data_IF_106447666873
#
_entry.id   IF_106447666873
#
_cell.length_a   1.000
_cell.length_b   1.000
_cell.length_c   1.000
_cell.angle_alpha   90.00
_cell.angle_beta   90.00
_cell.angle_gamma   90.00
#
_symmetry.space_group_name_H-M   'P 1'
#
loop_
_entity.id
_entity.type
_entity.pdbx_description
1 polymer ?
#
# COMPACT_ATOMS: atom_id res chain seq x y z
N UNK A 1 9.13 25.63 -14.81
CA UNK A 1 8.92 24.19 -14.94
C UNK A 1 9.92 23.86 -14.94
N UNK A 2 11.23 23.35 -14.44
CA UNK A 2 12.12 22.39 -15.06
C UNK A 2 11.74 21.22 -15.10
N UNK A 3 11.69 21.14 -16.29
CA UNK A 3 11.44 19.53 -17.06
C UNK A 3 12.75 18.63 -16.97
N UNK A 4 12.76 17.50 -16.55
CA UNK A 4 14.32 16.63 -16.19
C UNK A 4 13.95 15.73 -17.00
N UNK A 5 14.77 15.34 -17.97
CA UNK A 5 14.99 14.08 -18.84
C UNK A 5 14.40 12.75 -18.13
N UNK A 6 14.45 11.68 -18.42
CA UNK A 6 13.71 10.19 -18.65
C UNK A 6 15.39 9.73 -17.48
N UNK A 7 16.08 10.26 -16.97
CA UNK A 7 17.30 10.11 -16.38
C UNK A 7 17.50 10.35 -14.64
N UNK A 8 16.31 11.09 -14.17
CA UNK A 8 16.35 11.52 -13.09
C UNK A 8 16.29 10.21 -12.05
N UNK A 9 16.70 10.74 -10.93
CA UNK A 9 16.60 9.51 -10.18
C UNK A 9 15.19 9.33 -9.49
N UNK A 10 14.53 10.54 -9.46
CA UNK A 10 12.59 10.37 -9.03
C UNK A 10 12.17 9.56 -10.58
N UNK A 11 12.65 9.67 -11.66
CA UNK A 11 12.20 8.95 -12.47
C UNK A 11 12.24 7.46 -12.50
N UNK A 12 13.93 6.98 -12.26
CA UNK A 12 14.14 5.55 -11.88
C UNK A 12 13.08 5.27 -10.73
N UNK A 13 13.22 5.65 -9.82
CA UNK A 13 12.58 5.17 -8.75
C UNK A 13 10.86 5.20 -8.63
N UNK A 14 10.50 6.13 -9.43
CA UNK A 14 9.11 5.96 -9.61
C UNK A 14 9.11 4.42 -11.00
N UNK A 15 9.96 4.70 -11.60
CA UNK A 15 9.64 3.21 -13.22
C UNK A 15 10.05 1.91 -12.47
N UNK A 16 10.73 1.58 -10.99
CA UNK A 16 10.97 1.17 -10.23
C UNK A 16 9.53 0.46 -9.54
N UNK A 17 8.95 1.20 -9.31
CA UNK A 17 7.75 1.49 -8.16
C UNK A 17 6.67 0.76 -9.42
N UNK A 18 6.34 1.15 -10.19
CA UNK A 18 5.35 1.00 -11.38
C UNK A 18 5.94 -0.16 -11.85
N UNK A 19 6.78 -0.97 -11.80
CA UNK A 19 7.19 -2.47 -12.48
C UNK A 19 6.55 -3.32 -11.58
N UNK A 20 6.64 -2.84 -10.26
CA UNK A 20 6.09 -4.03 -9.08
C UNK A 20 7.11 -4.84 -8.59
N UNK A 21 6.84 -6.08 -7.89
CA UNK A 21 7.67 -7.11 -7.18
C UNK A 21 7.99 -7.98 -8.29
N UNK A 22 9.52 -7.78 -8.66
CA UNK A 22 9.86 -8.55 -9.60
C UNK A 22 10.89 -9.95 -9.11
N UNK A 23 9.97 -11.17 -9.25
CA UNK A 23 10.59 -12.31 -8.13
C UNK A 23 10.81 -12.96 -7.24
N UNK A 24 10.56 -11.96 -6.33
CA UNK A 24 11.13 -11.28 -4.68
C UNK A 24 10.29 -12.69 -3.75
N UNK A 25 9.22 -12.84 -4.45
CA UNK A 25 8.23 -13.14 -3.28
C UNK A 25 6.65 -13.05 -3.84
N UNK A 26 6.47 -14.51 -3.71
CA UNK A 26 4.85 -14.42 -3.97
C UNK A 26 3.91 -13.99 -2.95
N UNK A 27 4.40 -12.90 -1.92
CA UNK A 27 3.60 -12.77 -0.68
C UNK A 27 2.63 -11.33 -1.11
N UNK A 28 4.04 -10.73 -2.20
CA UNK A 28 3.74 -9.26 -2.80
C UNK A 28 2.94 -9.06 -3.96
N UNK A 29 2.00 -8.56 -4.16
CA UNK A 29 1.53 -7.70 -4.83
C UNK A 29 1.44 -6.28 -5.09
N UNK A 30 1.25 -5.90 -6.40
CA UNK A 30 1.43 -4.27 -6.72
C UNK A 30 0.29 -3.92 -6.33
N UNK A 31 0.11 -2.97 -6.06
CA UNK A 31 -1.26 -1.77 -5.74
C UNK A 31 -1.97 -1.32 -6.56
N UNK A 32 -0.66 -1.04 -7.96
CA UNK A 32 -1.06 -0.14 -9.05
C UNK A 32 -0.80 -0.99 -10.23
N UNK A 33 -1.79 -0.57 -11.20
CA UNK A 33 -1.92 -1.35 -11.80
C UNK A 33 -0.44 -1.66 -13.31
N UNK A 34 -0.14 -2.79 -13.58
CA UNK A 34 1.08 -3.25 -14.55
C UNK A 34 0.69 -1.74 -15.94
N UNK A 35 -0.29 -2.06 -16.30
CA UNK A 35 -0.55 -1.01 -17.44
C UNK A 35 -0.43 0.33 -17.35
N UNK A 36 -0.56 0.69 -15.92
CA UNK A 36 0.36 2.18 -15.78
C UNK A 36 1.56 3.08 -16.31
N UNK A 37 1.45 4.01 -16.54
CA UNK A 37 2.89 4.37 -17.34
C UNK A 37 3.00 5.74 -16.71
N UNK A 38 4.66 6.01 -16.19
CA UNK A 38 4.91 7.36 -16.21
C UNK A 38 5.26 8.18 -17.26
N UNK A 39 4.44 9.41 -17.25
CA UNK A 39 4.43 10.06 -18.65
C UNK A 39 5.38 11.14 -18.23
N UNK A 40 5.32 11.74 -17.46
CA UNK A 40 6.30 12.96 -17.17
C UNK A 40 6.53 13.03 -15.05
N UNK A 41 7.68 13.22 -15.13
CA UNK A 41 7.64 13.96 -14.06
C UNK A 41 8.18 15.66 -13.75
N UNK A 42 8.03 16.47 -12.85
CA UNK A 42 8.72 17.66 -12.82
C UNK A 42 8.51 18.29 -11.66
N UNK A 43 9.32 19.73 -11.60
CA UNK A 43 9.38 19.85 -9.90
C UNK A 43 9.24 21.46 -9.65
N UNK A 44 8.83 22.16 -8.70
CA UNK A 44 8.62 23.58 -8.18
C UNK A 44 8.25 23.74 -7.21
N UNK A 45 9.29 24.55 -6.69
CA UNK A 45 9.38 24.57 -5.10
C UNK A 45 9.67 23.17 -4.21
N UNK A 46 8.67 23.16 -3.24
CA UNK A 46 8.81 22.14 -2.54
C UNK A 46 8.16 20.50 -2.47
N UNK A 47 7.62 20.70 -4.11
CA UNK A 47 6.80 19.89 -4.56
C UNK A 47 7.18 19.10 -6.01
N UNK A 48 7.01 17.74 -6.05
CA UNK A 48 6.63 17.02 -6.97
C UNK A 48 5.57 16.78 -7.68
N UNK A 49 5.55 17.07 -9.27
CA UNK A 49 4.47 16.68 -10.00
C UNK A 49 4.74 15.78 -11.04
N UNK A 50 3.43 14.59 -10.67
CA UNK A 50 3.73 13.30 -11.61
C UNK A 50 2.50 13.12 -12.28
N UNK A 51 2.73 12.73 -13.66
CA UNK A 51 2.14 12.42 -14.53
C UNK A 51 1.76 10.99 -15.07
N UNK A 52 0.48 10.14 -15.19
CA UNK A 52 0.75 8.97 -14.92
C UNK A 52 -0.48 8.83 -16.10
N UNK A 53 -0.66 7.44 -16.52
CA UNK A 53 -1.60 7.19 -17.84
C UNK A 53 -2.45 7.06 -16.77
N UNK A 54 -3.91 7.10 -17.65
CA UNK A 54 -5.19 6.77 -17.39
C UNK A 54 -5.26 5.45 -16.52
N UNK A 55 -4.71 4.46 -16.79
CA UNK A 55 -4.62 3.39 -16.08
C UNK A 55 -4.68 3.18 -14.65
N UNK A 56 -3.59 4.42 -14.01
CA UNK A 56 -3.26 4.32 -12.67
C UNK A 56 -5.08 4.84 -11.93
N UNK A 57 -6.35 5.21 -12.43
CA UNK A 57 -7.28 4.72 -11.96
C UNK A 57 -8.02 3.61 -12.01
N UNK A 58 -8.01 3.01 -10.39
CA UNK A 58 -8.39 1.63 -10.45
C UNK A 58 -10.52 1.30 -10.11
N UNK A 59 -10.39 2.80 -10.27
CA UNK A 59 -12.16 2.44 -9.76
C UNK A 59 -12.78 2.57 -10.84
N UNK A 60 -13.75 2.06 -10.94
CA UNK A 60 -14.47 1.61 -11.85
C UNK A 60 -16.14 1.73 -11.04
N UNK A 61 -17.12 2.51 -10.99
CA UNK A 61 -18.49 2.10 -10.19
C UNK A 61 -18.83 0.94 -11.72
N UNK A 62 -19.64 0.62 -10.59
CA UNK A 62 -20.28 -0.96 -11.49
C UNK A 62 -22.12 -0.55 -10.62
N UNK A 63 -22.90 -0.73 -11.51
CA UNK A 63 -24.19 -0.73 -10.90
C UNK A 63 -25.01 -1.79 -9.89
N UNK A 64 -24.07 -2.86 -9.46
CA UNK A 64 -24.26 -3.76 -8.77
C UNK A 64 -23.00 -3.72 -7.87
N UNK A 65 -22.67 -3.31 -7.35
CA UNK A 65 -21.47 -2.76 -6.15
C UNK A 65 -21.70 -3.00 -4.65
N UNK A 66 -21.83 -3.93 -4.41
CA UNK A 66 -21.84 -3.45 -2.74
C UNK A 66 -21.09 -2.48 -1.97
N UNK A 67 -21.73 -1.87 -0.98
CA UNK A 67 -20.73 -0.99 -0.60
C UNK A 67 -19.65 -1.54 0.32
N UNK A 68 -19.21 -2.81 0.64
CA UNK A 68 -18.58 -3.40 1.50
C UNK A 68 -16.98 -2.88 0.18
N UNK A 69 -17.94 -3.86 -1.59
CA UNK A 69 -16.71 -4.21 -2.46
C UNK A 69 -16.41 -2.32 -2.79
N UNK A 70 -17.21 -1.59 -2.93
CA UNK A 70 -16.65 -0.10 -3.01
C UNK A 70 -15.70 0.42 -2.49
N UNK A 71 -16.09 0.11 -0.96
CA UNK A 71 -14.47 0.45 0.30
C UNK A 71 -13.46 0.16 -0.26
N UNK A 72 -13.42 -1.83 -0.16
CA UNK A 72 -12.05 -2.08 -0.52
C UNK A 72 -11.44 -1.72 -1.51
N UNK A 73 -12.52 -1.26 -2.54
CA UNK A 73 -11.58 -0.91 -4.38
C UNK A 73 -11.29 1.13 -4.20
N UNK A 74 -11.67 1.61 -2.97
CA UNK A 74 -11.29 2.92 -2.77
C UNK A 74 -10.03 2.88 -1.62
N UNK A 75 -10.15 1.85 -0.69
CA UNK A 75 -8.95 2.00 -0.07
C UNK A 75 -8.05 1.21 -1.08
N UNK A 76 -8.11 0.45 -1.95
CA UNK A 76 -6.78 0.12 -3.04
C UNK A 76 -6.16 1.20 -3.76
N UNK A 77 -7.14 2.02 -4.42
CA UNK A 77 -6.96 3.21 -5.34
C UNK A 77 -6.00 4.17 -3.89
N UNK A 78 -6.26 4.63 -2.60
CA UNK A 78 -6.00 5.18 -1.92
C UNK A 78 -3.85 4.47 -1.55
N UNK A 79 -3.85 3.23 -1.55
CA UNK A 79 -2.80 2.62 -1.78
C UNK A 79 -1.82 3.10 -2.30
N UNK A 80 -2.40 3.09 -4.01
CA UNK A 80 -1.30 3.07 -5.29
C UNK A 80 -1.21 4.57 -5.17
N UNK A 81 -1.89 5.35 -4.69
CA UNK A 81 -1.61 6.70 -4.88
C UNK A 81 -0.80 7.20 -3.75
N UNK A 82 -0.84 6.68 -2.52
CA UNK A 82 0.39 6.77 -1.16
C UNK A 82 1.59 6.04 -1.30
N UNK A 83 1.35 4.69 -2.13
CA UNK A 83 2.82 4.57 -2.91
C UNK A 83 3.29 4.98 -3.55
N UNK A 84 3.08 6.15 -4.33
CA UNK A 84 3.82 6.95 -5.51
C UNK A 84 4.32 8.01 -4.54
N UNK A 85 3.21 8.77 -3.62
CA UNK A 85 3.37 10.00 -2.86
C UNK A 85 4.51 9.63 -1.82
N UNK A 86 4.53 8.22 -0.96
CA UNK A 86 5.45 7.99 -0.08
C UNK A 86 6.64 7.55 -0.62
N UNK A 87 6.86 6.72 -1.59
CA UNK A 87 7.99 6.46 -2.02
C UNK A 87 8.57 7.40 -2.78
N UNK A 88 7.99 8.88 -3.08
CA UNK A 88 9.14 9.88 -3.90
C UNK A 88 9.28 10.85 -2.68
N UNK A 89 8.22 10.92 -1.37
CA UNK A 89 8.90 12.00 -0.16
C UNK A 89 10.17 11.38 0.93
N UNK A 90 9.61 10.17 0.98
CA UNK A 90 10.73 8.78 1.72
C UNK A 90 12.29 9.29 1.38
N UNK A 91 11.76 9.02 0.07
CA UNK A 91 13.52 9.36 -0.81
C UNK A 91 13.92 10.26 -1.27
N UNK A 92 13.46 11.45 -1.39
CA UNK A 92 13.53 13.07 -1.93
C UNK A 92 13.41 13.70 -0.90
N UNK A 93 14.02 15.31 -1.08
CA UNK A 93 13.96 16.33 -0.48
C UNK A 93 12.28 17.02 0.03
N UNK A 94 11.46 16.67 -0.96
CA UNK A 94 10.73 17.29 -0.94
C UNK A 94 9.44 16.76 0.25
N UNK A 95 8.35 17.25 -0.12
CA UNK A 95 7.01 17.35 1.25
C UNK A 95 6.02 17.12 0.14
N UNK A 96 6.01 17.13 -0.73
CA UNK A 96 4.95 17.26 -1.64
C UNK A 96 4.99 16.68 -2.90
N UNK A 97 3.40 16.31 -3.31
CA UNK A 97 3.41 15.19 -4.47
C UNK A 97 1.86 15.85 -4.87
N UNK A 98 1.76 16.47 -6.28
CA UNK A 98 0.98 16.57 -7.27
C UNK A 98 0.54 15.73 -8.26
N UNK A 99 -0.49 14.71 -8.30
CA UNK A 99 -0.76 13.79 -9.51
C UNK A 99 -1.66 14.57 -10.49
N UNK A 100 -1.09 14.29 -11.76
CA UNK A 100 -2.15 14.33 -13.02
C UNK A 100 -1.97 13.24 -13.39
N UNK A 101 -3.68 12.97 -14.82
CA UNK A 101 -3.39 11.57 -15.30
C UNK A 101 -3.75 12.48 -16.64
N UNK A 102 -2.84 11.79 -17.53
CA UNK A 102 -3.32 11.64 -19.03
C UNK A 102 -4.64 11.13 -19.55
N UNK A 103 -5.51 11.80 -19.58
CA UNK A 103 -6.76 10.74 -20.44
C UNK A 103 -6.46 10.90 -21.51
N UNK A 104 -6.40 9.53 -21.90
CA UNK A 104 -6.35 8.72 -23.59
C UNK A 104 -7.60 8.97 -24.37
N UNK A 105 -8.84 9.02 -24.01
CA UNK A 105 -9.42 9.45 -24.93
C UNK A 105 -9.80 11.02 -25.39
N UNK A 106 -9.74 11.77 -24.35
CA UNK A 106 -9.20 13.02 -24.79
C UNK A 106 -8.00 13.93 -25.05
N UNK A 107 -6.58 13.31 -24.79
CA UNK A 107 -5.52 13.73 -25.04
C UNK A 107 -5.45 15.11 -24.17
N UNK A 108 -6.22 14.94 -22.71
CA UNK A 108 -5.83 16.00 -22.08
C UNK A 108 -5.13 15.44 -20.50
N UNK A 109 -3.88 15.69 -20.31
CA UNK A 109 -4.00 16.38 -19.01
C UNK A 109 -4.47 16.73 -17.70
N UNK A 110 -4.88 16.35 -16.65
CA UNK A 110 -6.01 17.30 -16.07
C UNK A 110 -5.69 16.45 -14.02
N UNK A 111 -5.61 17.07 -13.26
CA UNK A 111 -5.60 16.94 -11.90
C UNK A 111 -6.98 15.60 -11.79
N UNK A 112 -6.84 14.49 -11.52
CA UNK A 112 -7.72 13.42 -11.01
C UNK A 112 -8.57 14.11 -9.67
N UNK A 113 -9.87 14.36 -9.77
CA UNK A 113 -11.27 14.28 -8.54
C UNK A 113 -10.41 13.42 -7.39
N UNK A 114 -11.23 13.80 -6.28
CA UNK A 114 -10.72 13.42 -4.93
C UNK A 114 -11.44 11.63 -5.16
N UNK A 115 -12.55 12.05 -5.40
CA UNK A 115 -12.87 10.54 -5.53
C UNK A 115 -13.00 9.08 -6.54
N UNK A 116 -11.99 9.88 -7.59
CA UNK A 116 -11.32 9.16 -8.79
C UNK A 116 -10.05 8.82 -7.97
N UNK A 117 -9.58 9.12 -6.80
CA UNK A 117 -8.30 8.67 -5.96
C UNK A 117 -8.93 8.13 -4.85
N UNK A 118 -10.25 7.51 -4.29
CA UNK A 118 -10.81 6.74 -3.44
C UNK A 118 -10.71 7.42 -2.49
N UNK A 119 -10.92 8.59 -2.61
CA UNK A 119 -11.10 9.72 -1.16
C UNK A 119 -12.72 9.57 -0.97
N UNK A 120 -13.37 9.16 -0.16
CA UNK A 120 -14.68 9.06 -0.55
C UNK A 120 -15.21 9.42 1.45
N UNK A 121 -16.52 9.86 1.42
CA UNK A 121 -17.01 10.69 2.59
C UNK A 121 -16.84 11.43 3.61
N UNK A 122 -16.31 12.50 2.64
CA UNK A 122 -16.16 13.81 3.49
C UNK A 122 -17.37 15.03 2.01
N UNK A 123 -17.66 14.42 1.45
CA UNK A 123 -18.64 15.40 0.50
C UNK A 123 -17.84 16.49 -0.65
N UNK A 124 -16.49 15.93 -0.48
CA UNK A 124 -15.52 16.55 -1.37
C UNK A 124 -15.04 15.73 -2.61
N UNK A 125 -15.49 14.59 -3.06
CA UNK A 125 -15.36 13.87 -3.91
C UNK A 125 -14.96 14.56 -5.24
N UNK A 126 -15.97 15.26 -5.82
CA UNK A 126 -15.21 15.96 -7.18
C UNK A 126 -14.62 16.87 -7.14
N UNK A 127 -13.96 17.25 -5.99
CA UNK A 127 -12.58 18.76 -6.33
C UNK A 127 -11.69 17.80 -6.42
N UNK A 128 -10.49 18.77 -7.15
CA UNK A 128 -9.63 18.02 -7.55
C UNK A 128 -8.40 17.95 -6.52
N UNK A 129 -7.68 16.96 -6.55
CA UNK A 129 -6.67 16.26 -5.43
C UNK A 129 -5.61 17.99 -5.42
N UNK A 130 -5.76 17.90 -4.21
CA UNK A 130 -4.29 19.14 -3.28
C UNK A 130 -3.12 18.20 -3.76
N UNK A 131 -1.81 18.93 -3.63
CA UNK A 131 -0.79 18.23 -3.12
C UNK A 131 -0.68 17.41 -2.11
N UNK A 132 -0.43 16.23 -2.12
CA UNK A 132 0.03 15.16 -0.63
C UNK A 132 0.94 15.40 -0.39
N UNK A 133 0.87 14.95 1.09
CA UNK A 133 1.48 14.99 1.72
C UNK A 133 2.06 13.23 1.87
N UNK A 134 3.13 13.21 2.88
CA UNK A 134 3.03 11.33 3.04
C UNK A 134 2.22 11.08 4.14
N UNK A 135 1.95 9.84 4.02
CA UNK A 135 0.80 9.45 5.22
C UNK A 135 1.25 8.25 5.31
N UNK A 136 2.01 7.81 6.60
CA UNK A 136 2.48 6.93 7.11
C UNK A 136 1.42 5.84 7.33
N UNK A 137 0.24 5.45 7.32
CA UNK A 137 -0.96 4.99 8.01
C UNK A 137 -0.84 4.07 6.65
N UNK A 138 -0.29 4.25 5.72
CA UNK A 138 -0.46 3.61 4.47
C UNK A 138 1.13 2.82 4.14
N UNK A 139 2.26 2.53 5.01
CA UNK A 139 3.24 2.36 5.48
C UNK A 139 3.25 0.99 6.32
N UNK A 140 3.87 -0.33 5.39
CA UNK A 140 3.66 -1.49 6.38
C UNK A 140 4.82 -1.54 7.00
N UNK A 141 4.42 -1.22 8.26
CA UNK A 141 6.09 -1.39 9.21
C UNK A 141 5.67 -2.91 9.29
N UNK A 142 6.91 -3.45 10.01
CA UNK A 142 6.59 -4.90 10.73
C UNK A 142 5.65 -4.88 12.03
N UNK A 143 5.73 -3.35 12.90
CA UNK A 143 4.97 -3.32 14.00
C UNK A 143 3.20 -3.13 13.34
N UNK A 144 2.82 -2.57 11.92
CA UNK A 144 1.64 -2.64 11.76
C UNK A 144 1.21 -4.42 11.23
N UNK A 145 2.08 -4.79 10.66
CA UNK A 145 1.68 -5.89 10.13
C UNK A 145 1.67 -6.88 11.17
N UNK A 146 2.10 -6.56 12.43
CA UNK A 146 2.01 -7.55 13.27
C UNK A 146 0.38 -7.35 14.21
N UNK A 147 0.41 -6.01 14.31
CA UNK A 147 -0.77 -5.57 15.14
C UNK A 147 -2.00 -5.87 14.02
N UNK A 148 -2.22 -5.89 12.72
CA UNK A 148 -3.01 -6.92 11.81
C UNK A 148 -3.18 -7.77 11.93
N UNK A 149 -2.20 -8.90 12.11
CA UNK A 149 -2.21 -10.29 12.60
C UNK A 149 -3.00 -10.53 13.86
N UNK A 150 -2.36 -9.94 14.96
CA UNK A 150 -2.89 -9.78 16.61
C UNK A 150 -4.49 -9.51 15.91
N UNK A 151 -5.39 -8.52 15.43
CA UNK A 151 -6.34 -7.90 15.14
C UNK A 151 -7.40 -9.04 14.79
N UNK A 152 -6.86 -10.10 13.59
CA UNK A 152 -7.40 -11.09 13.01
C UNK A 152 -7.40 -12.55 14.06
N UNK A 153 -6.47 -12.53 14.72
CA UNK A 153 -6.16 -13.63 16.19
C UNK A 153 -7.47 -13.04 16.96
N UNK A 154 -7.73 -11.89 17.28
CA UNK A 154 -9.00 -11.48 18.25
C UNK A 154 -10.13 -11.74 17.59
N UNK A 155 -9.95 -11.26 16.52
CA UNK A 155 -11.41 -11.34 15.57
C UNK A 155 -11.96 -12.96 15.59
N UNK A 156 -11.27 -14.02 15.85
CA UNK A 156 -11.30 -15.36 15.48
C UNK A 156 -11.12 -15.39 13.58
N UNK A 157 -10.64 -14.52 12.84
CA UNK A 157 -10.43 -14.55 11.88
C UNK A 157 -9.11 -15.28 11.13
N UNK A 158 -9.23 -16.61 11.32
CA UNK A 158 -7.72 -16.85 10.98
C UNK A 158 -7.53 -17.10 9.72
N UNK A 159 -8.28 -17.43 8.46
CA UNK A 159 -7.82 -17.16 6.68
C UNK A 159 -7.30 -15.89 6.99
N UNK A 160 -7.73 -14.26 6.93
CA UNK A 160 -7.03 -13.58 7.11
C UNK A 160 -5.63 -13.32 7.86
N UNK A 161 -5.65 -14.14 9.19
CA UNK A 161 -4.40 -14.17 10.17
C UNK A 161 -3.19 -14.38 9.29
N UNK A 162 -3.94 -16.03 8.42
CA UNK A 162 -2.74 -17.01 8.15
C UNK A 162 -1.94 -16.19 6.63
N UNK A 163 -2.97 -14.92 6.16
CA UNK A 163 -2.20 -14.65 4.81
C UNK A 163 -0.76 -13.75 5.82
N UNK A 164 -1.09 -13.37 7.00
CA UNK A 164 0.89 -12.43 7.37
C UNK A 164 1.39 -13.43 8.01
N UNK A 165 1.44 -14.78 7.78
CA UNK A 165 2.52 -16.11 7.69
C UNK A 165 3.18 -16.03 6.52
N UNK A 166 4.44 -15.72 6.75
CA UNK A 166 5.64 -15.81 6.07
C UNK A 166 5.03 -17.42 5.63
N UNK A 167 5.56 -17.64 3.59
CA UNK A 167 5.83 -18.82 2.74
C UNK A 167 7.51 -19.67 3.65
N UNK A 168 8.18 -18.59 4.07
CA UNK A 168 9.58 -18.88 4.46
C UNK A 168 9.87 -19.01 5.66
N UNK A 169 9.95 -19.94 6.12
CA UNK A 169 10.58 -19.72 7.59
C UNK A 169 11.62 -19.75 8.25
N UNK A 170 12.27 -18.58 8.70
CA UNK A 170 13.74 -18.27 8.83
C UNK A 170 14.77 -19.16 10.13
N UNK A 171 13.51 -20.11 10.44
CA UNK A 171 13.84 -21.29 11.26
C UNK A 171 14.12 -22.77 10.54
N UNK A 172 13.75 -22.84 9.39
CA UNK A 172 13.78 -23.96 8.81
C UNK A 172 12.58 -24.69 8.74
N UNK A 173 11.43 -24.20 9.59
CA UNK A 173 10.24 -24.92 9.56
C UNK A 173 9.12 -24.47 8.70
N UNK A 174 8.50 -25.49 8.54
CA UNK A 174 7.70 -25.44 6.97
C UNK A 174 6.33 -24.37 7.60
N UNK A 175 5.89 -23.25 7.27
CA UNK A 175 4.80 -23.11 7.38
C UNK A 175 3.23 -23.98 7.34
N UNK A 176 2.60 -24.46 8.25
CA UNK A 176 1.54 -25.11 7.87
C UNK A 176 0.78 -24.88 6.79
N UNK A 177 0.04 -25.66 6.63
CA UNK A 177 -1.52 -25.44 5.79
C UNK A 177 -2.40 -24.93 6.38
N UNK A 178 -3.30 -24.23 5.96
CA UNK A 178 -4.15 -23.24 6.49
C UNK A 178 -5.16 -24.33 7.30
N UNK A 179 -5.37 -24.93 7.36
CA UNK A 179 -6.01 -25.97 8.26
C UNK A 179 -5.34 -26.63 9.22
N UNK A 180 -4.14 -27.02 9.14
CA UNK A 180 -3.26 -27.17 10.23
C UNK A 180 -3.43 -25.81 11.32
N UNK A 181 -2.97 -24.97 10.73
CA UNK A 181 -2.98 -23.37 11.50
C UNK A 181 -3.69 -22.94 12.54
N UNK A 182 -5.14 -23.49 11.64
CA UNK A 182 -6.42 -23.45 12.23
C UNK A 182 -6.59 -24.12 13.42
N UNK A 183 -5.77 -25.70 13.30
CA UNK A 183 -6.07 -26.55 14.28
C UNK A 183 -5.17 -26.40 15.27
N UNK A 184 -3.99 -25.87 14.88
CA UNK A 184 -3.02 -25.87 16.11
C UNK A 184 -3.19 -24.27 16.99
N UNK A 185 -4.34 -23.78 16.15
CA UNK A 185 -4.77 -22.11 17.34
C UNK A 185 -5.95 -23.16 18.01
N UNK A 186 -7.23 -23.62 17.50
CA UNK A 186 -8.06 -24.25 17.97
C UNK A 186 -7.86 -25.19 18.79
N UNK A 187 -6.88 -26.14 19.12
CA UNK A 187 -6.37 -27.33 20.37
C UNK A 187 -5.38 -26.17 21.24
N UNK A 188 -4.77 -25.15 21.25
CA UNK A 188 -4.79 -24.70 22.17
C UNK A 188 -4.87 -23.85 23.06
N UNK A 189 -6.57 -23.84 22.83
CA UNK A 189 -8.04 -23.67 23.56
C UNK A 189 -7.69 -22.18 24.46
N UNK A 190 -6.49 -21.22 23.75
CA UNK A 190 -6.50 -19.51 24.34
C UNK A 190 -6.30 -18.73 23.31
N UNK A 191 -8.24 -18.71 23.67
CA UNK A 191 -8.54 -17.61 22.38
C UNK A 191 -7.60 -15.96 22.95
N UNK A 192 -6.49 -15.32 22.19
CA UNK A 192 -6.32 -14.12 22.14
C UNK A 192 -7.27 -13.10 22.78
N UNK A 193 -7.44 -12.75 23.45
CA UNK A 193 -8.50 -11.61 23.74
C UNK A 193 -8.08 -9.68 23.59
N UNK A 194 -6.71 -9.99 23.79
CA UNK A 194 -6.10 -8.81 23.85
C UNK A 194 -4.86 -8.50 22.93
N UNK A 195 -4.37 -7.70 22.34
CA UNK A 195 -2.82 -7.67 21.87
C UNK A 195 -1.84 -6.52 21.80
N UNK A 196 -1.17 -5.75 22.67
CA UNK A 196 -0.50 -4.92 22.29
C UNK A 196 1.10 -5.10 22.05
N UNK A 197 1.20 -4.56 21.02
CA UNK A 197 2.30 -4.26 20.17
C UNK A 197 3.27 -3.00 20.49
N UNK A 198 4.59 -3.63 20.85
CA UNK A 198 5.19 -2.49 21.11
C UNK A 198 5.61 -1.54 19.69
N UNK A 199 6.20 -0.15 19.91
CA UNK A 199 6.21 0.66 17.97
C UNK A 199 7.85 0.06 17.99
N UNK A 200 8.62 -0.37 19.23
CA UNK A 200 10.17 -0.05 19.12
C UNK A 200 10.17 -1.49 18.24
N UNK A 201 11.16 -2.08 17.08
CA UNK A 201 11.32 -2.88 16.85
C UNK A 201 12.76 -3.04 16.01
N UNK A 202 13.87 -4.16 16.17
CA UNK A 202 15.03 -4.10 15.05
C UNK A 202 15.22 -5.23 14.15
N UNK A 203 15.57 -4.56 12.95
CA UNK A 203 15.71 -5.03 11.91
C UNK A 203 17.49 -5.48 11.73
N UNK A 204 17.01 -6.63 11.21
CA UNK A 204 18.58 -7.14 10.16
C UNK A 204 18.99 -6.28 9.44
N UNK A 205 20.73 -6.61 9.60
CA UNK A 205 21.33 -5.49 8.63
C UNK A 205 21.26 -5.82 6.80
N UNK A 206 20.77 -6.92 6.42
CA UNK A 206 20.34 -7.63 4.98
C UNK A 206 18.74 -6.65 5.20
N UNK A 207 18.28 -6.18 6.01
CA UNK A 207 16.22 -5.34 5.94
C UNK A 207 15.39 -7.07 5.84
N UNK A 208 16.05 -7.98 5.76
CA UNK A 208 15.50 -9.62 5.43
C UNK A 208 14.30 -9.60 6.68
N UNK A 209 14.86 -9.43 7.81
CA UNK A 209 14.25 -9.63 9.40
C UNK A 209 13.88 -9.05 9.77
N UNK A 210 12.67 -8.64 10.81
CA UNK A 210 12.35 -7.93 11.98
C UNK A 210 11.90 -8.63 12.90
N UNK A 211 12.38 -7.96 14.20
CA UNK A 211 12.22 -8.32 15.52
C UNK A 211 11.35 -7.49 16.53
N UNK A 212 9.94 -7.50 16.97
CA UNK A 212 9.15 -7.03 17.32
C UNK A 212 8.54 -7.67 19.22
N UNK A 213 8.18 -6.70 20.08
CA UNK A 213 7.55 -7.47 20.63
C UNK A 213 6.28 -7.64 20.91
N UNK A 214 5.68 -8.57 21.31
CA UNK A 214 4.00 -8.53 21.58
C UNK A 214 3.70 -9.05 22.78
N UNK A 215 2.84 -8.10 23.96
CA UNK A 215 2.36 -8.49 25.08
C UNK A 215 0.99 -9.04 24.53
N UNK A 216 0.25 -10.46 25.30
CA UNK A 216 -0.96 -10.54 24.57
C UNK A 216 -1.77 -11.07 25.96
N UNK A 217 -3.18 -11.04 26.55
CA UNK A 217 -4.01 -11.68 27.31
C UNK A 217 -4.81 -12.82 26.74
N UNK A 218 -4.34 -14.07 27.14
CA UNK A 218 -5.13 -15.54 26.52
C UNK A 218 -6.68 -15.77 27.50
#
# INVERSE_FOLDING_TARGET
>A
IDTYPNNSYEYALLSALLRGPQGVSSALSSVIDQSTTLESISFEGNCIFVTLSDDFILLEQTENQSEEEFALQCLRQRMAVYSVVNTLIENTGYSRVQLYIVRKDQNVTERPSRGELGFYGDGRESEHIEPLAMDESYIMTPCTALKAFSSCLIKGNLEDAYKYLSSDSATGILRPDLAGFEADYNQNGQMMVSAEVSEFYSVSEDGSRARGMISYIL
#
